data_IF_457099224717
#
_entry.id   IF_457099224717
#
_cell.length_a   1.000
_cell.length_b   1.000
_cell.length_c   1.000
_cell.angle_alpha   90.00
_cell.angle_beta   90.00
_cell.angle_gamma   90.00
#
_symmetry.space_group_name_H-M   'P 1'
#
loop_
_entity.id
_entity.type
_entity.pdbx_description
1 polymer ?
#
# COMPACT_ATOMS: atom_id res chain seq x y z
N UNK A 1 -40.27 22.66 76.64
CA UNK A 1 -41.37 21.87 77.09
C UNK A 1 -41.54 21.31 75.53
N UNK A 2 -41.60 20.19 75.66
CA UNK A 2 -42.65 19.09 74.51
C UNK A 2 -43.45 19.71 73.47
N UNK A 3 -43.78 19.27 72.77
CA UNK A 3 -43.55 17.72 71.36
C UNK A 3 -43.55 17.30 69.90
N UNK A 4 -42.20 16.75 69.78
CA UNK A 4 -43.04 15.43 69.12
C UNK A 4 -43.52 15.13 67.96
N UNK A 5 -43.20 14.89 66.75
CA UNK A 5 -43.39 13.86 65.44
C UNK A 5 -42.91 13.93 64.51
N UNK A 6 -41.30 12.94 63.93
CA UNK A 6 -41.77 11.45 63.46
C UNK A 6 -42.78 11.81 62.75
N UNK A 7 -42.70 11.14 61.97
CA UNK A 7 -42.66 10.24 61.04
C UNK A 7 -42.40 9.70 59.26
N UNK A 8 -41.12 9.16 58.81
CA UNK A 8 -41.33 7.91 57.63
C UNK A 8 -41.92 8.54 56.53
N UNK A 9 -41.23 8.53 55.44
CA UNK A 9 -42.02 6.84 54.45
C UNK A 9 -40.96 7.31 52.94
N UNK A 10 -39.70 6.37 52.83
CA UNK A 10 -39.54 6.07 51.48
C UNK A 10 -38.95 6.28 50.44
N UNK A 11 -38.17 7.02 49.63
CA UNK A 11 -37.71 7.04 48.19
C UNK A 11 -36.30 6.38 48.07
N UNK A 12 -36.63 5.48 47.90
CA UNK A 12 -35.89 4.53 47.31
C UNK A 12 -35.78 4.14 45.85
N UNK A 13 -34.82 3.79 45.04
CA UNK A 13 -34.72 3.53 43.41
C UNK A 13 -34.73 4.84 42.38
N UNK A 14 -33.58 5.44 42.24
CA UNK A 14 -32.84 5.40 41.15
C UNK A 14 -31.49 5.27 41.00
N UNK A 15 -30.64 4.58 41.57
CA UNK A 15 -29.19 4.90 41.27
C UNK A 15 -29.41 3.58 40.28
N UNK A 16 -28.44 3.64 38.99
CA UNK A 16 -27.68 2.67 38.07
C UNK A 16 -28.39 1.67 37.38
N UNK A 17 -28.85 2.36 36.34
CA UNK A 17 -29.24 2.00 34.93
C UNK A 17 -29.87 2.08 33.62
N UNK A 18 -28.55 2.87 33.12
CA UNK A 18 -28.24 3.82 32.12
C UNK A 18 -26.74 3.25 32.08
N UNK A 19 -25.84 2.88 32.28
CA UNK A 19 -24.27 2.52 31.52
C UNK A 19 -24.25 1.47 31.67
N UNK A 20 -24.60 0.73 30.67
CA UNK A 20 -24.32 -0.85 30.20
C UNK A 20 -24.48 -1.59 29.23
N UNK A 21 -24.82 -0.30 27.83
CA UNK A 21 -25.04 -0.41 26.56
C UNK A 21 -23.56 -0.13 25.68
N UNK A 22 -22.49 0.04 26.32
CA UNK A 22 -21.68 0.38 25.19
C UNK A 22 -20.67 -0.66 25.40
N UNK A 23 -20.88 -1.83 25.18
CA UNK A 23 -20.13 -3.29 24.57
C UNK A 23 -20.39 -3.55 23.40
N UNK A 24 -20.49 -3.24 22.53
CA UNK A 24 -20.30 -3.67 21.11
C UNK A 24 -20.33 -2.82 19.70
N UNK A 25 -20.90 -1.87 20.15
CA UNK A 25 -19.82 -0.74 18.85
C UNK A 25 -18.69 -0.64 18.69
N UNK A 26 -18.14 -1.40 18.40
CA UNK A 26 -16.65 -1.56 17.49
C UNK A 26 -16.52 0.36 16.85
N UNK A 27 -15.61 0.95 17.81
CA UNK A 27 -15.69 2.55 17.50
C UNK A 27 -15.41 3.06 16.57
N UNK A 28 -15.84 2.79 14.95
CA UNK A 28 -15.24 3.17 13.72
C UNK A 28 -15.27 4.88 14.16
N UNK A 29 -13.76 5.20 14.56
CA UNK A 29 -13.80 6.40 14.35
C UNK A 29 -13.20 7.18 12.72
N UNK A 30 -13.80 8.55 12.73
CA UNK A 30 -13.63 8.86 10.99
C UNK A 30 -11.64 8.58 11.08
N UNK A 31 -11.22 8.91 11.71
CA UNK A 31 -9.57 7.97 12.12
C UNK A 31 -9.22 6.65 11.32
N UNK A 32 -10.22 5.73 11.53
CA UNK A 32 -9.85 4.33 11.24
C UNK A 32 -10.51 3.99 10.11
N UNK A 33 -11.49 4.67 9.60
CA UNK A 33 -11.95 4.70 8.34
C UNK A 33 -11.19 5.41 7.18
N UNK A 34 -10.30 6.52 7.50
CA UNK A 34 -9.25 7.14 6.79
C UNK A 34 -7.96 6.35 6.68
N UNK A 35 -7.44 5.66 7.58
CA UNK A 35 -6.51 5.14 8.11
C UNK A 35 -6.86 3.42 6.79
N UNK A 36 -7.78 2.88 6.87
CA UNK A 36 -7.91 2.00 6.27
C UNK A 36 -8.27 1.87 4.72
N UNK A 37 -8.95 3.29 4.20
CA UNK A 37 -8.66 3.78 3.64
C UNK A 37 -7.10 4.18 2.48
N UNK A 38 -6.56 4.70 3.37
CA UNK A 38 -5.48 4.76 3.13
C UNK A 38 -4.18 3.19 2.76
N UNK A 39 -4.52 2.70 3.83
CA UNK A 39 -3.63 1.19 3.43
C UNK A 39 -4.42 0.41 2.52
N UNK A 40 -5.56 0.35 2.38
CA UNK A 40 -6.17 0.16 0.62
C UNK A 40 -5.63 0.36 -0.53
N UNK A 41 -5.50 1.53 -0.37
CA UNK A 41 -4.32 2.18 -1.60
C UNK A 41 -3.16 1.81 -1.73
N UNK A 42 -2.90 1.67 -0.38
CA UNK A 42 -1.07 1.40 -0.45
C UNK A 42 -0.80 0.07 -0.98
N UNK A 43 -1.87 -1.33 -0.55
CA UNK A 43 -2.17 -2.25 -0.70
C UNK A 43 -2.43 -2.47 -2.30
N UNK A 44 -3.09 -1.59 -3.00
CA UNK A 44 -3.37 -1.77 -4.48
C UNK A 44 -1.94 -1.24 -4.96
N UNK A 45 -1.00 -0.02 -4.71
CA UNK A 45 -0.55 0.21 -5.43
C UNK A 45 1.08 -0.21 -5.82
N UNK A 46 0.73 -1.21 -4.03
CA UNK A 46 2.23 -2.31 -4.08
C UNK A 46 2.06 -3.59 -5.40
N UNK A 47 0.06 -4.16 -5.59
CA UNK A 47 0.07 -5.07 -6.32
C UNK A 47 0.05 -4.14 -8.13
N UNK A 48 -0.01 -3.52 -8.21
CA UNK A 48 0.05 -2.41 -9.70
C UNK A 48 1.54 -2.41 -10.09
N UNK A 49 1.99 -2.09 -9.24
CA UNK A 49 3.87 -1.98 -9.28
C UNK A 49 4.14 -3.37 -9.88
N UNK A 50 3.58 -4.31 -9.59
CA UNK A 50 4.19 -6.19 -9.90
C UNK A 50 3.46 -5.89 -11.53
N UNK A 51 1.94 -5.47 -11.69
CA UNK A 51 1.06 -5.61 -12.74
C UNK A 51 2.16 -4.33 -13.57
N UNK A 52 2.57 -3.69 -13.59
CA UNK A 52 3.38 -2.67 -14.29
C UNK A 52 4.70 -2.87 -14.40
N UNK A 53 5.48 -4.19 -13.39
CA UNK A 53 6.73 -4.40 -14.07
C UNK A 53 6.53 -5.53 -14.65
N UNK A 54 5.73 -6.42 -14.59
CA UNK A 54 5.44 -8.18 -15.41
C UNK A 54 5.97 -7.99 -16.68
N UNK A 55 5.93 -7.00 -17.31
CA UNK A 55 5.88 -7.18 -18.89
C UNK A 55 7.78 -6.88 -19.31
N UNK A 56 8.48 -5.98 -18.34
CA UNK A 56 9.48 -5.84 -18.35
C UNK A 56 10.26 -6.64 -17.55
N UNK A 57 10.18 -7.48 -17.18
CA UNK A 57 11.28 -8.74 -16.47
C UNK A 57 11.81 -9.17 -16.80
N UNK A 58 12.22 -9.48 -18.45
CA UNK A 58 13.19 -9.97 -19.50
C UNK A 58 14.08 -9.16 -19.75
N UNK A 59 13.33 -7.59 -19.86
CA UNK A 59 14.62 -6.89 -20.13
C UNK A 59 15.19 -6.10 -18.92
N UNK A 60 14.32 -6.46 -17.63
CA UNK A 60 15.01 -5.98 -16.15
C UNK A 60 16.19 -6.70 -15.83
N UNK A 61 16.07 -8.32 -16.19
CA UNK A 61 16.96 -9.68 -16.03
C UNK A 61 18.32 -9.08 -17.05
N UNK A 62 18.24 -8.51 -18.07
CA UNK A 62 19.20 -8.20 -18.87
C UNK A 62 19.91 -6.87 -18.53
N UNK A 63 19.71 -5.79 -18.70
CA UNK A 63 19.57 -4.39 -18.87
C UNK A 63 18.85 -3.72 -18.21
N UNK A 64 18.77 -3.73 -16.59
CA UNK A 64 17.69 -3.01 -15.60
C UNK A 64 17.35 -1.65 -15.62
N UNK A 65 18.80 -0.73 -15.92
CA UNK A 65 19.11 0.30 -16.32
C UNK A 65 18.23 1.03 -17.53
N UNK A 66 18.07 0.50 -18.69
CA UNK A 66 17.70 0.93 -19.54
C UNK A 66 16.08 0.55 -19.96
N UNK A 67 15.86 -1.01 -19.34
CA UNK A 67 14.19 -1.44 -18.92
C UNK A 67 13.68 -0.07 -18.32
N UNK A 68 14.06 -0.01 -17.09
CA UNK A 68 13.38 1.37 -16.30
C UNK A 68 12.63 2.37 -16.85
N UNK A 69 13.39 2.51 -17.73
CA UNK A 69 13.05 3.99 -18.73
C UNK A 69 11.36 4.03 -19.30
N UNK A 70 11.40 2.52 -19.89
CA UNK A 70 10.13 2.08 -20.57
C UNK A 70 8.71 1.73 -19.42
N UNK A 71 9.14 2.22 -18.06
CA UNK A 71 7.75 1.73 -16.80
C UNK A 71 7.25 2.88 -16.43
N UNK A 72 6.15 2.94 -17.23
CA UNK A 72 5.25 3.91 -16.91
C UNK A 72 4.82 4.15 -15.09
N UNK A 73 4.71 5.29 -14.93
CA UNK A 73 4.46 5.78 -13.66
C UNK A 73 5.84 5.26 -12.21
N UNK A 74 6.86 4.80 -12.80
CA UNK A 74 8.15 5.14 -12.36
C UNK A 74 9.21 5.88 -12.41
N UNK A 75 9.30 6.32 -11.27
CA UNK A 75 10.14 7.51 -11.11
C UNK A 75 11.65 7.11 -10.31
N UNK A 76 12.78 7.59 -11.37
CA UNK A 76 14.11 6.79 -10.98
C UNK A 76 14.61 8.11 -9.78
N UNK A 77 14.45 8.45 -8.34
CA UNK A 77 14.61 9.23 -7.38
C UNK A 77 16.34 9.56 -7.31
N UNK A 78 16.72 8.48 -7.63
CA UNK A 78 18.38 8.14 -7.66
C UNK A 78 19.22 9.48 -9.04
N UNK A 79 18.04 9.67 -9.74
CA UNK A 79 18.24 10.22 -10.97
C UNK A 79 17.56 11.46 -10.93
N UNK A 80 17.08 11.74 -9.90
CA UNK A 80 16.55 13.16 -9.54
C UNK A 80 15.14 13.13 -9.96
N UNK A 81 14.42 12.71 -10.35
CA UNK A 81 12.88 12.83 -10.53
C UNK A 81 12.20 11.88 -9.79
N UNK A 82 10.97 12.88 -9.52
CA UNK A 82 10.35 12.29 -8.23
C UNK A 82 8.58 12.35 -8.53
N UNK A 83 8.50 12.30 -9.83
CA UNK A 83 7.47 12.44 -10.60
C UNK A 83 6.72 11.38 -11.39
N UNK A 84 5.84 10.40 -10.43
CA UNK A 84 5.97 9.15 -10.48
C UNK A 84 4.87 8.53 -9.34
N UNK A 85 3.95 7.36 -9.57
CA UNK A 85 3.33 6.57 -8.53
C UNK A 85 4.28 5.45 -8.00
N UNK A 86 5.25 5.23 -8.31
CA UNK A 86 6.49 4.59 -7.65
C UNK A 86 7.79 5.59 -7.33
N UNK A 87 8.00 5.46 -6.29
CA UNK A 87 9.73 5.78 -6.57
C UNK A 87 10.32 4.76 -6.63
N UNK A 88 11.53 4.51 -7.36
CA UNK A 88 12.70 3.71 -7.27
C UNK A 88 13.99 4.59 -6.25
N UNK A 89 14.38 4.02 -5.17
CA UNK A 89 15.28 4.59 -4.38
C UNK A 89 16.32 3.66 -4.15
N UNK A 90 16.42 2.71 -4.74
CA UNK A 90 17.91 1.58 -4.94
C UNK A 90 17.48 0.65 -5.95
N UNK A 91 18.57 0.29 -7.05
CA UNK A 91 18.42 -0.65 -8.07
C UNK A 91 19.79 -1.89 -7.64
N UNK A 92 19.42 -2.45 -7.63
CA UNK A 92 20.38 -3.78 -7.33
C UNK A 92 20.97 -5.03 -8.92
N UNK A 93 21.47 -5.58 -9.27
CA UNK A 93 21.82 -6.83 -9.93
C UNK A 93 22.50 -7.37 -9.23
N UNK A 94 22.15 -8.77 -9.15
CA UNK A 94 23.16 -9.75 -8.53
C UNK A 94 23.06 -11.57 -9.27
N UNK A 95 23.39 -12.78 -8.62
CA UNK A 95 23.37 -13.85 -9.04
C UNK A 95 21.66 -14.32 -8.46
N UNK A 96 21.25 -13.44 -7.77
CA UNK A 96 19.19 -13.66 -7.62
C UNK A 96 18.73 -13.17 -8.44
N UNK A 97 19.34 -12.14 -9.30
CA UNK A 97 18.34 -11.33 -10.02
C UNK A 97 18.51 -10.03 -9.87
N UNK A 98 17.32 -8.62 -10.27
CA UNK A 98 17.51 -7.74 -10.18
C UNK A 98 16.17 -7.28 -9.33
N UNK A 99 17.07 -6.54 -8.14
CA UNK A 99 16.41 -5.97 -6.51
C UNK A 99 15.73 -3.86 -7.32
N UNK A 100 14.73 -4.13 -7.31
CA UNK A 100 14.08 -2.53 -7.51
C UNK A 100 13.51 -2.72 -5.68
N UNK A 101 14.37 -1.48 -5.11
CA UNK A 101 13.44 -0.60 -3.95
C UNK A 101 12.82 -0.01 -4.11
N UNK A 102 11.67 -0.04 -3.89
CA UNK A 102 10.27 0.94 -4.56
C UNK A 102 9.55 1.90 -3.17
N UNK A 103 9.24 2.86 -3.33
CA UNK A 103 8.44 3.25 -1.89
C UNK A 103 7.25 4.24 -2.38
N UNK A 104 6.08 4.04 -2.22
CA UNK A 104 4.98 4.76 -2.42
C UNK A 104 4.04 5.44 -1.61
N UNK A 105 3.27 6.81 -1.71
CA UNK A 105 2.51 7.09 -0.66
C UNK A 105 0.82 6.96 -1.24
N UNK A 106 -0.08 6.76 -0.12
CA UNK A 106 -1.54 6.50 -0.52
C UNK A 106 -1.66 7.26 0.68
N UNK A 107 -3.10 8.35 0.34
CA UNK A 107 -3.94 9.51 1.68
C UNK A 107 -5.35 8.51 1.39
N UNK A 108 -5.83 8.20 2.74
CA UNK A 108 -7.12 8.29 3.55
C UNK A 108 -8.00 9.47 3.82
N UNK A 109 -8.99 9.78 3.02
CA UNK A 109 -9.65 10.75 4.00
C UNK A 109 -11.49 10.40 4.21
N UNK A 110 -12.03 10.82 5.29
CA UNK A 110 -13.25 10.92 5.54
C UNK A 110 -14.13 11.67 6.45
N UNK A 111 -15.79 11.92 6.27
CA UNK A 111 -16.09 13.02 7.02
C UNK A 111 -16.27 14.22 6.30
N UNK A 112 -16.65 15.08 6.83
CA UNK A 112 -17.04 16.42 6.18
C UNK A 112 -17.00 17.29 7.48
N UNK A 113 -16.54 18.68 7.62
CA UNK A 113 -17.03 19.65 8.66
C UNK A 113 -15.83 19.25 9.93
N UNK A 114 -16.33 19.05 11.18
CA UNK A 114 -15.89 19.06 12.19
C UNK A 114 -15.33 17.59 12.45
N UNK A 115 -15.94 16.34 11.67
CA UNK A 115 -15.88 15.48 11.70
C UNK A 115 -14.31 14.50 10.48
N UNK A 116 -14.07 15.40 10.02
CA UNK A 116 -12.56 15.67 8.95
C UNK A 116 -11.74 14.98 9.47
N UNK A 117 -11.14 13.80 8.84
CA UNK A 117 -9.96 12.85 8.99
C UNK A 117 -9.27 12.52 7.73
N UNK A 118 -7.90 13.37 8.06
CA UNK A 118 -6.81 13.01 6.47
C UNK A 118 -5.84 11.95 7.27
N UNK A 119 -5.44 11.01 6.79
CA UNK A 119 -3.94 9.98 6.90
C UNK A 119 -3.20 9.79 5.82
N UNK A 120 -2.25 10.25 5.83
CA UNK A 120 -1.04 10.02 5.02
C UNK A 120 -0.09 9.10 5.33
N UNK A 121 -0.03 7.83 4.02
CA UNK A 121 0.65 6.40 4.75
C UNK A 121 1.74 6.51 3.74
N UNK A 122 2.64 5.82 4.14
CA UNK A 122 3.56 5.67 2.84
C UNK A 122 4.59 3.99 3.60
N UNK A 123 4.77 3.12 2.32
CA UNK A 123 5.76 1.70 2.67
C UNK A 123 6.51 1.69 1.73
N UNK A 124 7.49 0.85 1.70
CA UNK A 124 8.49 0.35 0.91
C UNK A 124 8.71 -1.52 1.10
N UNK A 125 9.47 -1.43 -0.62
CA UNK A 125 9.49 -2.67 -0.69
C UNK A 125 10.19 -3.06 -1.96
N UNK A 126 10.64 -4.33 -1.89
CA UNK A 126 12.01 -4.78 -3.14
C UNK A 126 11.05 -5.90 -3.95
N UNK A 127 11.23 -5.71 -4.87
CA UNK A 127 10.45 -6.44 -6.20
C UNK A 127 12.17 -6.93 -6.49
N UNK A 128 11.81 -8.45 -6.64
CA UNK A 128 13.45 -9.07 -6.91
C UNK A 128 12.88 -9.59 -8.39
N UNK A 129 12.81 -9.46 -9.37
CA UNK A 129 12.90 -10.31 -10.74
C UNK A 129 13.96 -11.44 -10.53
N UNK A 130 13.52 -12.38 -11.09
CA UNK A 130 14.32 -13.30 -10.91
C UNK A 130 15.22 -13.70 -12.02
N UNK A 131 16.30 -14.00 -12.08
CA UNK A 131 17.62 -13.71 -13.73
C UNK A 131 17.20 -14.37 -14.59
N UNK A 132 16.13 -15.17 -14.54
CA UNK A 132 15.35 -15.83 -15.84
C UNK A 132 14.20 -14.83 -16.57
N UNK A 133 13.45 -14.11 -15.66
CA UNK A 133 12.70 -13.43 -15.41
C UNK A 133 11.46 -14.34 -15.53
N UNK A 134 11.30 -15.18 -14.54
CA UNK A 134 10.36 -16.02 -14.70
C UNK A 134 9.74 -15.93 -13.36
N UNK A 135 9.81 -14.92 -12.66
CA UNK A 135 8.65 -14.72 -11.35
C UNK A 135 9.33 -13.33 -10.59
N UNK A 136 8.32 -12.61 -10.17
CA UNK A 136 8.84 -11.51 -9.23
C UNK A 136 8.34 -11.77 -7.91
N UNK A 137 9.64 -11.37 -6.77
CA UNK A 137 9.17 -11.76 -5.44
C UNK A 137 8.92 -10.24 -4.76
N UNK A 138 8.42 -10.28 -3.74
CA UNK A 138 7.85 -8.77 -2.95
C UNK A 138 8.34 -9.19 -1.82
N UNK A 139 9.59 -8.20 -1.21
CA UNK A 139 9.94 -8.31 -0.07
C UNK A 139 9.72 -7.32 0.52
N UNK A 140 9.98 -6.95 2.36
CA UNK A 140 9.71 -5.57 2.78
C UNK A 140 11.38 -5.30 3.07
N UNK A 141 11.14 -3.89 2.67
CA UNK A 141 12.20 -2.81 3.06
C UNK A 141 12.31 -1.76 3.62
N UNK A 142 13.29 -0.98 4.31
CA UNK A 142 13.34 0.14 4.70
C UNK A 142 13.15 1.21 4.13
N UNK A 143 12.06 1.84 4.21
CA UNK A 143 12.06 3.35 3.87
C UNK A 143 13.33 4.08 3.83
N UNK A 144 14.00 4.27 2.65
CA UNK A 144 14.89 4.75 2.93
C UNK A 144 15.39 6.14 3.95
N UNK A 145 17.04 5.69 4.64
CA UNK A 145 17.32 6.69 5.49
C UNK A 145 18.71 7.40 4.98
N UNK A 146 18.43 8.51 4.19
CA UNK A 146 19.45 9.27 3.31
C UNK A 146 20.16 8.35 2.60
N UNK A 147 20.66 9.27 1.40
CA UNK A 147 20.78 10.70 0.74
C UNK A 147 19.25 10.72 -0.35
N UNK A 148 18.60 9.57 -0.48
CA UNK A 148 17.52 9.90 -1.10
C UNK A 148 16.39 9.79 -0.43
N UNK A 149 15.88 10.71 0.66
CA UNK A 149 15.27 10.64 1.26
C UNK A 149 15.08 12.05 1.48
N UNK A 150 16.11 13.66 1.34
CA UNK A 150 15.81 14.83 0.89
C UNK A 150 15.68 14.71 -0.31
N UNK A 151 15.09 14.03 -1.35
CA UNK A 151 14.66 14.04 -2.63
C UNK A 151 13.34 13.67 -3.00
N UNK A 152 12.53 12.98 -1.76
CA UNK A 152 11.54 12.78 -1.65
C UNK A 152 10.47 13.78 -2.13
N UNK A 153 9.36 14.17 -2.66
CA UNK A 153 8.38 15.00 -2.11
C UNK A 153 8.13 15.22 -0.60
N UNK A 154 7.64 16.32 -0.48
CA UNK A 154 7.23 17.25 0.86
C UNK A 154 6.34 15.99 1.47
N UNK A 155 4.97 15.75 0.84
CA UNK A 155 4.11 14.96 1.15
C UNK A 155 4.26 13.64 1.60
N UNK A 156 4.99 12.93 0.78
CA UNK A 156 5.92 11.24 1.02
C UNK A 156 6.86 11.19 2.62
N UNK A 157 7.77 12.30 2.47
CA UNK A 157 8.15 12.69 3.60
C UNK A 157 7.28 12.76 5.09
N UNK A 158 6.76 13.60 5.27
CA UNK A 158 5.86 13.46 6.49
C UNK A 158 4.93 12.51 6.65
N UNK A 159 4.80 11.44 5.37
CA UNK A 159 3.68 10.14 6.00
C UNK A 159 3.99 9.40 7.02
N UNK A 160 3.21 8.75 7.41
CA UNK A 160 3.65 7.70 8.37
C UNK A 160 3.59 6.61 7.57
N UNK A 161 5.11 5.79 8.16
CA UNK A 161 5.94 4.20 7.23
C UNK A 161 5.24 3.58 8.04
N UNK A 162 4.30 2.64 7.13
CA UNK A 162 3.93 1.23 7.09
C UNK A 162 4.65 0.15 6.80
N UNK A 163 5.06 -0.77 7.53
CA UNK A 163 5.89 -2.16 7.25
C UNK A 163 5.00 -2.72 6.07
N UNK A 164 5.40 -3.15 4.88
CA UNK A 164 4.95 -4.01 4.13
C UNK A 164 4.29 -5.51 4.61
N UNK A 165 4.66 -5.86 5.75
CA UNK A 165 4.39 -6.85 6.69
C UNK A 165 2.90 -6.92 7.25
N UNK A 166 2.72 -5.16 7.36
CA UNK A 166 0.90 -4.97 7.93
C UNK A 166 0.38 -4.56 7.02
N UNK A 167 0.95 -5.19 5.53
CA UNK A 167 -0.28 -5.09 4.47
C UNK A 167 -0.55 -6.17 3.55
N UNK A 168 -1.58 -6.68 3.65
CA UNK A 168 -2.02 -7.87 2.89
C UNK A 168 -1.76 -7.73 1.11
N UNK A 169 -0.74 -8.08 0.83
CA UNK A 169 -0.33 -7.90 -0.72
C UNK A 169 0.24 -8.84 -1.22
N UNK A 170 0.15 -9.57 -2.18
CA UNK A 170 0.76 -10.70 -3.12
C UNK A 170 2.40 -10.63 -2.96
N UNK A 171 3.07 -11.70 -2.46
CA UNK A 171 4.06 -11.91 -1.88
C UNK A 171 5.22 -12.21 -3.57
N UNK A 172 4.43 -13.16 -3.98
CA UNK A 172 5.07 -13.82 -5.16
C UNK A 172 4.22 -13.67 -6.92
N UNK A 173 4.73 -13.75 -7.87
CA UNK A 173 3.99 -13.24 -8.59
C UNK A 173 4.70 -14.27 -10.08
N UNK A 174 4.08 -15.07 -10.75
CA UNK A 174 4.91 -15.68 -11.60
C UNK A 174 4.02 -15.80 -13.15
N UNK A 175 4.34 -16.64 -14.12
CA UNK A 175 3.37 -16.84 -15.32
C UNK A 175 2.20 -17.13 -15.14
N UNK A 176 1.51 -18.17 -14.05
CA UNK A 176 0.52 -18.38 -13.62
C UNK A 176 -0.62 -17.08 -13.33
N UNK A 177 -0.32 -16.24 -12.91
CA UNK A 177 -0.58 -14.82 -12.50
C UNK A 177 -0.69 -13.83 -13.72
N UNK A 178 -0.18 -14.30 -14.52
CA UNK A 178 0.18 -13.11 -16.48
C UNK A 178 -0.15 -14.39 -17.31
N UNK A 179 -1.06 -14.99 -17.52
CA UNK A 179 -0.57 -16.07 -19.02
C UNK A 179 -0.65 -14.93 -19.95
N UNK A 180 -0.57 -15.66 -21.05
CA UNK A 180 -0.27 -15.03 -22.15
C UNK A 180 -1.43 -14.76 -23.14
N UNK A 181 -1.65 -13.74 -23.69
CA UNK A 181 -2.77 -13.52 -24.62
C UNK A 181 -3.02 -14.54 -25.56
N UNK A 182 -4.06 -15.13 -25.69
CA UNK A 182 -3.84 -16.63 -26.38
C UNK A 182 -3.76 -15.76 -28.04
N UNK A 183 -3.65 -16.55 -28.97
CA UNK A 183 -2.62 -16.26 -29.92
C UNK A 183 -4.12 -16.09 -31.24
N UNK A 184 -4.70 -14.78 -31.39
CA UNK A 184 -5.75 -14.63 -32.20
C UNK A 184 -5.93 -15.25 -33.78
N UNK A 185 -6.22 -16.20 -33.84
CA UNK A 185 -6.39 -16.61 -35.40
C UNK A 185 -7.24 -16.15 -35.92
N UNK A 186 -6.91 -15.30 -37.00
CA UNK A 186 -7.92 -15.07 -37.81
C UNK A 186 -8.45 -16.33 -39.00
N UNK A 187 -9.88 -16.46 -38.91
CA UNK A 187 -9.23 -17.60 -40.46
C UNK A 187 -8.79 -17.67 -41.53
N UNK A 188 -7.87 -17.96 -42.12
CA UNK A 188 -6.96 -17.83 -43.27
C UNK A 188 -5.88 -16.92 -43.18
N UNK A 189 -5.48 -16.61 -42.12
CA UNK A 189 -4.48 -15.51 -41.86
C UNK A 189 -3.35 -16.70 -40.68
N UNK A 190 -2.00 -16.17 -41.14
CA UNK A 190 -0.99 -16.64 -39.38
C UNK A 190 -1.61 -16.29 -38.42
N UNK A 191 -1.77 -16.64 -37.20
CA UNK A 191 -1.94 -16.60 -36.26
C UNK A 191 -1.30 -14.98 -35.50
N UNK A 192 -1.43 -14.13 -35.30
CA UNK A 192 -0.95 -13.26 -34.64
C UNK A 192 -0.67 -13.61 -33.25
N UNK A 193 0.09 -14.26 -32.78
CA UNK A 193 0.42 -14.52 -31.14
C UNK A 193 1.58 -13.55 -30.45
N UNK A 194 1.20 -12.47 -29.46
CA UNK A 194 1.24 -11.71 -28.59
C UNK A 194 3.11 -12.48 -28.37
N UNK A 195 3.92 -11.71 -28.94
CA UNK A 195 5.51 -12.61 -28.25
C UNK A 195 5.74 -13.26 -29.93
N UNK A 196 5.62 -13.29 -30.52
CA UNK A 196 6.56 -13.44 -32.16
C UNK A 196 6.16 -15.07 -32.20
#
# INVERSE_FOLDING_TARGET
>A
MRRSKTTRIIGVLLVSACIMLVSACGSWSPQSSAEHSARQGLVHMVEESQDQIWPFRAALSHDPEAALANISGLADVRRTSAEGSWLLTDLRQDASGTALTLMTSASGETGGGLFYAQVSLRTCWTLVVARDGSGIDTTSADCARSPVASRLPESMAEATTVALDDLTVRRHVDTTDYPAAPCQCSSGEPCECPGG
#
